data_IF_283610946086
#
_entry.id   IF_283610946086
#
_cell.length_a   1.000
_cell.length_b   1.000
_cell.length_c   1.000
_cell.angle_alpha   90.00
_cell.angle_beta   90.00
_cell.angle_gamma   90.00
#
_symmetry.space_group_name_H-M   'P 1'
#
loop_
_entity.id
_entity.type
_entity.pdbx_description
1 polymer ?
#
# COMPACT_ATOMS: atom_id res chain seq x y z
N UNK A 1 18.53 11.79 -2.41
CA UNK A 1 17.00 11.53 -2.81
C UNK A 1 16.95 10.18 -4.28
N UNK A 2 16.27 9.36 -3.40
CA UNK A 2 16.02 8.08 -4.13
C UNK A 2 14.71 7.92 -4.92
N UNK A 3 14.32 7.61 -6.21
CA UNK A 3 13.15 7.79 -6.73
C UNK A 3 13.04 5.84 -6.87
N UNK A 4 12.39 5.25 -6.20
CA UNK A 4 11.61 3.79 -6.18
C UNK A 4 10.63 3.34 -7.17
N UNK A 5 10.26 4.03 -8.07
CA UNK A 5 8.85 3.63 -8.91
C UNK A 5 9.21 4.50 -10.19
N UNK A 6 10.56 4.61 -10.64
CA UNK A 6 10.58 5.58 -11.72
C UNK A 6 10.18 4.45 -13.23
N UNK A 7 9.54 5.24 -13.94
CA UNK A 7 8.75 4.69 -15.07
C UNK A 7 9.58 4.49 -15.79
N UNK A 8 10.12 3.15 -16.23
CA UNK A 8 10.24 2.44 -17.59
C UNK A 8 9.73 1.59 -18.07
N UNK A 9 8.06 1.60 -18.58
CA UNK A 9 7.36 0.56 -18.79
C UNK A 9 7.70 1.27 -20.80
N UNK A 10 8.00 1.67 -20.89
CA UNK A 10 8.41 2.78 -22.60
C UNK A 10 9.62 1.88 -22.81
N UNK A 11 10.45 1.26 -22.10
CA UNK A 11 11.46 0.88 -22.47
C UNK A 11 13.17 1.82 -22.24
N UNK A 12 12.38 3.24 -21.58
CA UNK A 12 13.71 4.04 -21.24
C UNK A 12 13.21 4.94 -20.07
N UNK A 13 14.14 5.36 -19.06
CA UNK A 13 13.58 6.29 -18.24
C UNK A 13 14.51 7.54 -18.89
N UNK A 14 13.44 8.50 -18.61
CA UNK A 14 14.09 10.14 -19.02
C UNK A 14 14.33 10.90 -17.90
N UNK A 15 15.57 11.34 -17.33
CA UNK A 15 16.03 11.64 -16.15
C UNK A 15 15.64 13.30 -16.76
N UNK A 16 15.49 14.08 -15.72
CA UNK A 16 15.73 15.60 -16.20
C UNK A 16 15.94 16.25 -15.10
N UNK A 17 16.25 17.45 -15.73
CA UNK A 17 16.84 18.93 -14.20
C UNK A 17 16.59 19.97 -14.68
N UNK A 18 16.57 20.98 -13.69
CA UNK A 18 16.83 22.32 -14.38
C UNK A 18 17.59 22.61 -14.00
N UNK A 19 18.49 23.63 -15.34
CA UNK A 19 19.86 24.35 -15.52
C UNK A 19 19.85 25.12 -14.15
N UNK A 20 21.35 25.45 -13.69
CA UNK A 20 21.53 26.53 -12.98
C UNK A 20 21.97 27.73 -13.55
N UNK A 21 21.80 28.74 -13.10
CA UNK A 21 22.10 30.52 -13.79
C UNK A 21 23.00 30.28 -14.61
N UNK A 22 23.62 30.53 -15.67
CA UNK A 22 24.79 30.77 -16.07
C UNK A 22 25.44 29.08 -16.64
N UNK A 23 24.86 28.37 -16.83
CA UNK A 23 24.93 27.07 -17.16
C UNK A 23 24.86 26.65 -19.24
N UNK A 24 26.33 26.74 -19.62
CA UNK A 24 25.79 27.05 -20.97
C UNK A 24 25.45 25.65 -21.06
N UNK A 25 26.37 24.18 -20.88
CA UNK A 25 25.97 22.79 -21.07
C UNK A 25 26.17 22.04 -19.90
N UNK A 26 26.05 20.96 -19.47
CA UNK A 26 25.80 19.74 -18.66
C UNK A 26 26.21 18.38 -19.18
N UNK A 27 27.10 18.18 -17.99
CA UNK A 27 27.92 17.14 -18.03
C UNK A 27 27.22 15.60 -17.47
N UNK A 28 26.82 14.65 -18.09
CA UNK A 28 25.81 13.60 -17.76
C UNK A 28 26.47 12.28 -17.41
N UNK A 29 26.29 11.85 -15.85
CA UNK A 29 26.80 10.86 -15.24
C UNK A 29 26.37 10.46 -14.88
N UNK A 30 26.27 8.67 -15.08
CA UNK A 30 25.28 7.64 -14.86
C UNK A 30 25.93 6.21 -14.71
N UNK A 31 25.78 5.69 -13.86
CA UNK A 31 26.16 4.42 -13.38
C UNK A 31 25.06 3.19 -12.51
N UNK A 32 25.56 2.40 -11.79
CA UNK A 32 25.19 1.39 -10.65
C UNK A 32 26.04 1.40 -9.62
N UNK A 33 26.98 2.15 -9.74
CA UNK A 33 27.71 1.90 -8.32
C UNK A 33 28.26 3.80 -7.92
N UNK A 34 27.39 3.90 -6.58
CA UNK A 34 27.50 5.33 -6.13
C UNK A 34 28.48 6.36 -6.12
N UNK A 35 29.66 4.83 -5.66
CA UNK A 35 30.72 5.95 -5.15
C UNK A 35 31.92 6.21 -6.52
N UNK A 36 31.51 5.21 -7.79
CA UNK A 36 31.97 5.56 -9.03
C UNK A 36 31.44 6.77 -9.87
N UNK A 37 30.41 6.69 -9.98
CA UNK A 37 29.39 8.26 -10.48
C UNK A 37 29.53 9.57 -9.39
N UNK A 38 29.59 9.28 -8.27
CA UNK A 38 30.50 9.99 -7.24
C UNK A 38 31.68 10.66 -7.98
N UNK A 39 32.92 9.87 -8.20
CA UNK A 39 34.27 10.72 -8.48
C UNK A 39 34.43 10.26 -10.12
N UNK A 40 33.44 10.06 -11.07
CA UNK A 40 33.84 10.46 -12.55
C UNK A 40 33.87 11.86 -12.65
N UNK A 41 34.84 11.10 -13.50
CA UNK A 41 35.50 12.57 -14.84
C UNK A 41 34.90 12.19 -16.16
N UNK A 42 35.42 13.09 -16.95
CA UNK A 42 35.30 12.94 -18.13
C UNK A 42 35.54 11.77 -18.81
N UNK A 43 36.83 10.69 -17.98
CA UNK A 43 37.26 9.90 -18.83
C UNK A 43 37.37 8.61 -17.94
N UNK A 44 36.36 8.34 -17.23
CA UNK A 44 35.07 7.30 -16.74
C UNK A 44 34.46 6.71 -17.83
N UNK A 45 33.69 5.59 -17.06
CA UNK A 45 32.83 4.68 -18.08
C UNK A 45 31.17 5.72 -17.83
N UNK A 46 31.20 5.97 -16.46
CA UNK A 46 29.96 6.47 -16.07
C UNK A 46 29.51 7.95 -16.80
N UNK A 47 30.71 8.22 -17.57
CA UNK A 47 30.19 9.48 -17.96
C UNK A 47 29.66 9.03 -19.74
N UNK A 48 28.16 10.44 -19.74
CA UNK A 48 27.40 10.27 -20.89
C UNK A 48 28.06 10.78 -21.80
N UNK A 49 28.67 12.29 -21.48
CA UNK A 49 28.45 13.13 -23.05
C UNK A 49 28.27 13.97 -22.43
N UNK A 50 28.59 15.47 -22.59
CA UNK A 50 28.18 16.78 -22.13
C UNK A 50 26.70 16.82 -23.74
N UNK A 51 26.23 18.02 -23.26
CA UNK A 51 24.87 18.42 -23.85
C UNK A 51 24.28 19.27 -23.35
N UNK A 52 23.77 20.22 -24.01
CA UNK A 52 22.89 22.20 -23.97
C UNK A 52 21.54 21.51 -23.76
N UNK A 53 20.85 19.99 -23.60
CA UNK A 53 19.67 19.63 -23.36
C UNK A 53 19.61 19.54 -21.74
N UNK A 54 18.48 19.82 -21.13
CA UNK A 54 18.15 19.07 -19.51
C UNK A 54 17.23 18.21 -19.31
N UNK A 55 17.42 17.41 -20.07
CA UNK A 55 16.73 15.58 -20.38
C UNK A 55 18.27 14.47 -20.38
N UNK A 56 17.76 13.37 -20.25
CA UNK A 56 18.88 12.31 -20.80
C UNK A 56 17.78 11.32 -20.90
N UNK A 57 18.16 10.10 -21.75
CA UNK A 57 17.10 8.75 -21.40
C UNK A 57 18.06 7.72 -21.46
N UNK A 58 17.80 7.39 -20.59
CA UNK A 58 18.84 6.02 -20.45
C UNK A 58 17.53 4.95 -20.66
N UNK A 59 18.24 4.10 -21.87
CA UNK A 59 17.56 2.65 -22.39
C UNK A 59 17.58 1.68 -21.54
N UNK A 60 16.58 0.99 -21.77
CA UNK A 60 16.77 -0.14 -20.77
C UNK A 60 17.29 -0.65 -19.42
N UNK A 61 17.37 0.18 -18.73
CA UNK A 61 18.18 0.30 -17.17
C UNK A 61 17.35 -0.93 -16.85
N UNK A 62 18.41 -1.85 -16.21
CA UNK A 62 17.59 -2.80 -15.34
C UNK A 62 16.94 -2.57 -14.11
N UNK A 63 15.56 -3.35 -14.24
CA UNK A 63 14.80 -3.68 -12.59
C UNK A 63 15.66 -4.14 -11.98
N UNK A 64 16.60 -4.67 -11.45
CA UNK A 64 17.47 -5.43 -10.53
C UNK A 64 18.78 -4.58 -10.16
N UNK A 65 18.39 -3.30 -10.18
CA UNK A 65 19.92 -2.69 -10.59
C UNK A 65 19.15 -0.90 -9.45
N UNK A 66 19.98 -0.21 -8.72
CA UNK A 66 19.98 1.01 -8.27
C UNK A 66 20.73 1.78 -9.32
N UNK A 67 19.95 2.86 -10.26
CA UNK A 67 20.86 3.59 -10.81
C UNK A 67 21.29 4.73 -10.19
N UNK A 68 22.43 5.37 -10.11
CA UNK A 68 22.93 6.14 -9.46
C UNK A 68 23.23 7.71 -10.70
N UNK A 69 22.98 8.83 -10.39
CA UNK A 69 23.36 9.70 -11.84
C UNK A 69 23.54 11.18 -10.99
N UNK A 70 24.28 11.72 -11.70
CA UNK A 70 24.97 13.23 -11.69
C UNK A 70 25.15 14.48 -12.45
N UNK A 71 24.63 15.22 -12.70
CA UNK A 71 24.82 16.29 -13.67
C UNK A 71 25.78 17.25 -13.22
N UNK A 72 27.00 17.61 -13.84
CA UNK A 72 27.68 18.71 -13.46
C UNK A 72 27.82 19.67 -14.63
N UNK A 73 27.93 20.83 -14.10
CA UNK A 73 26.95 22.18 -14.64
C UNK A 73 28.18 22.94 -15.35
N UNK A 74 28.87 23.29 -16.51
CA UNK A 74 29.63 24.14 -17.14
C UNK A 74 28.78 25.60 -17.91
N UNK A 75 29.65 26.71 -17.33
CA UNK A 75 29.64 27.49 -17.68
C UNK A 75 29.91 28.26 -19.08
N UNK A 76 29.93 29.30 -19.92
CA UNK A 76 30.72 29.95 -20.45
C UNK A 76 32.09 29.78 -20.86
N UNK A 77 32.60 30.32 -19.66
CA UNK A 77 34.36 30.52 -19.38
C UNK A 77 34.45 28.93 -19.44
N UNK A 78 34.17 27.96 -19.56
CA UNK A 78 34.48 26.73 -19.06
C UNK A 78 34.25 26.14 -17.57
N UNK A 79 34.33 26.85 -16.88
CA UNK A 79 34.05 26.47 -15.34
C UNK A 79 32.97 25.34 -14.81
N UNK A 80 33.17 24.28 -14.54
CA UNK A 80 33.06 23.20 -14.02
C UNK A 80 32.24 23.11 -12.60
N UNK A 81 31.20 23.07 -12.58
CA UNK A 81 30.55 22.69 -10.78
C UNK A 81 29.68 21.32 -10.71
N UNK A 82 30.45 20.57 -10.06
CA UNK A 82 29.54 19.03 -9.77
C UNK A 82 28.46 19.16 -9.29
N UNK A 83 27.38 18.54 -9.54
CA UNK A 83 25.89 18.34 -9.65
C UNK A 83 26.33 17.97 -7.99
N UNK A 84 24.34 17.05 -7.38
CA UNK A 84 24.60 16.66 -6.40
C UNK A 84 24.16 14.96 -7.34
N UNK A 85 24.97 14.11 -6.28
CA UNK A 85 23.97 12.52 -6.34
C UNK A 85 22.55 12.16 -6.40
N UNK A 86 21.55 11.54 -7.03
CA UNK A 86 20.48 11.24 -7.59
C UNK A 86 20.59 10.05 -7.32
N UNK A 87 19.55 8.99 -7.14
CA UNK A 87 19.42 7.63 -7.11
C UNK A 87 17.79 7.32 -8.09
N UNK A 88 17.67 6.13 -8.46
CA UNK A 88 16.56 5.67 -8.71
C UNK A 88 16.35 4.37 -8.97
N UNK A 89 15.30 3.66 -9.23
CA UNK A 89 15.03 2.23 -9.05
C UNK A 89 13.98 2.13 -10.16
N UNK A 90 13.84 0.85 -11.43
CA UNK A 90 13.11 1.20 -12.54
C UNK A 90 11.76 0.63 -11.57
N UNK A 91 10.25 0.74 -12.15
CA UNK A 91 9.61 0.60 -11.09
C UNK A 91 9.37 -1.12 -11.38
N UNK A 92 8.91 -2.14 -10.48
CA UNK A 92 8.47 -3.55 -11.39
C UNK A 92 7.46 -3.56 -10.02
N UNK A 93 6.54 -4.83 -10.83
CA UNK A 93 5.32 -5.72 -10.08
C UNK A 93 6.11 -6.29 -8.70
N UNK A 94 5.43 -5.50 -7.96
CA UNK A 94 5.39 -6.20 -6.56
C UNK A 94 5.19 -7.93 -6.55
N UNK A 95 4.25 -8.60 -6.70
CA UNK A 95 4.68 -10.05 -7.80
C UNK A 95 3.66 -10.00 -8.90
N UNK A 96 3.68 -10.69 -10.08
CA UNK A 96 3.25 -11.52 -11.52
C UNK A 96 2.15 -10.58 -11.10
N UNK A 97 1.01 -10.97 -10.36
CA UNK A 97 -0.17 -10.67 -10.27
C UNK A 97 -0.58 -9.43 -9.29
N UNK A 98 0.23 -8.58 -9.19
CA UNK A 98 -0.17 -7.11 -8.73
C UNK A 98 -0.90 -6.92 -10.01
N UNK A 99 -2.38 -5.82 -9.12
CA UNK A 99 -2.55 -4.99 -10.27
C UNK A 99 -3.18 -4.02 -9.25
N UNK A 100 -3.74 -2.95 -10.46
CA UNK A 100 -4.08 -1.60 -9.26
C UNK A 100 -2.89 -0.51 -9.24
N UNK A 101 -3.08 0.47 -8.48
CA UNK A 101 -2.16 1.63 -7.89
C UNK A 101 -1.16 1.14 -7.39
N UNK A 102 -1.68 -0.06 -5.93
CA UNK A 102 -0.39 -0.36 -5.38
C UNK A 102 0.45 -1.65 -5.79
N UNK A 103 0.64 -2.09 -6.94
CA UNK A 103 0.67 -3.00 -7.98
C UNK A 103 2.68 -2.91 -8.32
N UNK A 104 3.23 -1.56 -7.77
CA UNK A 104 4.72 -1.52 -7.65
C UNK A 104 5.39 -1.30 -6.41
N UNK A 105 4.43 -1.72 -5.80
CA UNK A 105 5.42 -1.50 -4.07
C UNK A 105 6.20 -2.26 -3.68
N UNK A 106 7.41 -1.93 -3.55
CA UNK A 106 8.79 -2.32 -3.42
C UNK A 106 8.44 -3.49 -2.51
N UNK A 107 8.28 -3.57 -1.59
CA UNK A 107 8.16 -4.37 -0.41
C UNK A 107 9.78 -4.67 0.38
N UNK A 108 10.36 -5.69 0.72
CA UNK A 108 11.12 -6.23 1.49
C UNK A 108 12.33 -6.74 0.98
N UNK A 109 12.32 -6.15 -0.83
CA UNK A 109 13.45 -6.56 -1.41
C UNK A 109 14.74 -5.60 -1.38
N UNK A 110 15.38 -6.31 -1.50
CA UNK A 110 17.34 -6.33 -0.95
C UNK A 110 16.99 -6.17 0.25
N UNK A 111 16.33 -6.33 1.07
CA UNK A 111 16.52 -6.21 2.67
C UNK A 111 17.12 -7.30 3.24
N UNK A 112 16.68 -7.75 4.69
CA UNK A 112 16.64 -9.08 5.51
C UNK A 112 15.37 -9.77 5.18
N UNK A 113 15.67 -11.18 5.63
CA UNK A 113 14.81 -12.01 5.80
C UNK A 113 14.97 -12.55 7.27
N UNK A 114 13.68 -12.26 7.74
CA UNK A 114 13.47 -12.53 9.15
C UNK A 114 12.46 -13.37 9.21
N UNK A 115 12.61 -14.52 10.18
CA UNK A 115 11.72 -15.84 10.16
C UNK A 115 11.39 -15.67 11.79
N UNK A 116 9.77 -15.51 11.59
CA UNK A 116 9.13 -16.23 12.12
C UNK A 116 8.78 -17.58 12.81
N UNK A 117 9.33 -18.13 14.15
CA UNK A 117 9.67 -19.65 14.69
C UNK A 117 8.83 -20.20 15.43
N UNK A 118 7.35 -19.25 15.83
CA UNK A 118 6.99 -19.78 16.98
C UNK A 118 5.41 -18.65 16.74
N UNK A 119 4.29 -19.21 17.53
CA UNK A 119 3.24 -18.60 17.50
C UNK A 119 2.78 -18.28 18.90
N UNK A 120 3.85 -17.59 19.32
CA UNK A 120 3.69 -16.46 20.87
C UNK A 120 3.47 -14.98 20.20
N UNK A 121 2.48 -14.72 21.01
CA UNK A 121 2.16 -13.28 21.33
C UNK A 121 3.34 -12.24 20.88
N UNK A 122 4.48 -12.54 21.46
CA UNK A 122 5.66 -11.71 22.03
C UNK A 122 6.99 -12.72 22.44
N UNK A 123 8.01 -11.99 21.79
CA UNK A 123 9.54 -12.74 22.13
C UNK A 123 10.18 -12.85 20.80
N UNK A 124 11.37 -13.52 21.31
CA UNK A 124 12.04 -14.33 20.36
C UNK A 124 11.47 -15.14 18.95
N UNK A 125 11.56 -14.62 18.01
CA UNK A 125 10.98 -15.91 17.06
C UNK A 125 9.37 -15.18 16.43
N UNK A 126 9.04 -14.44 17.41
CA UNK A 126 7.72 -14.11 17.59
C UNK A 126 7.16 -12.84 16.11
N UNK A 127 6.14 -13.04 15.34
CA UNK A 127 5.38 -12.31 14.44
C UNK A 127 5.55 -10.97 14.83
N UNK A 128 5.50 -10.36 16.48
CA UNK A 128 5.42 -8.95 17.14
C UNK A 128 6.98 -8.72 17.10
N UNK A 129 8.29 -9.50 17.50
CA UNK A 129 9.05 -9.28 17.04
C UNK A 129 9.72 -8.85 15.63
N UNK A 130 9.48 -9.47 14.69
CA UNK A 130 9.45 -9.58 13.30
C UNK A 130 9.01 -7.80 12.93
N UNK A 131 7.66 -7.52 13.16
CA UNK A 131 7.45 -6.32 13.14
C UNK A 131 7.94 -5.14 13.43
N UNK A 132 7.99 -5.32 15.29
CA UNK A 132 8.42 -4.54 16.02
C UNK A 132 9.88 -4.12 15.96
N UNK A 133 10.67 -5.17 16.45
CA UNK A 133 12.50 -4.77 16.42
C UNK A 133 13.07 -4.73 15.36
N UNK A 134 12.44 -5.29 14.18
CA UNK A 134 13.42 -5.37 13.59
C UNK A 134 13.20 -4.21 12.53
N UNK A 135 14.26 -3.33 12.13
CA UNK A 135 14.56 -1.87 11.18
C UNK A 135 15.07 -2.53 9.95
N UNK A 136 14.06 -1.43 9.27
CA UNK A 136 15.08 -1.44 7.81
C UNK A 136 13.79 -2.52 6.77
N UNK A 137 14.31 -2.68 5.72
CA UNK A 137 13.94 -3.35 4.79
C UNK A 137 13.65 -4.89 4.83
N UNK A 138 12.68 -5.48 4.82
CA UNK A 138 12.91 -6.98 5.29
C UNK A 138 11.58 -7.60 4.53
N UNK A 139 11.48 -8.85 4.85
CA UNK A 139 10.63 -9.86 4.29
C UNK A 139 10.43 -11.02 5.35
N UNK A 140 9.14 -10.74 6.06
CA UNK A 140 8.86 -11.79 7.17
C UNK A 140 8.32 -12.93 6.51
N UNK A 141 8.92 -13.94 6.70
CA UNK A 141 8.27 -15.42 6.39
C UNK A 141 8.02 -16.40 7.74
N UNK A 142 7.66 -17.26 7.58
CA UNK A 142 7.05 -18.04 8.69
C UNK A 142 7.48 -19.37 8.46
N UNK A 143 8.19 -19.83 9.29
CA UNK A 143 8.18 -21.74 9.60
C UNK A 143 7.22 -22.39 10.66
N UNK A 144 6.50 -21.56 11.26
CA UNK A 144 5.55 -22.47 11.73
C UNK A 144 4.23 -21.87 10.77
N UNK A 145 2.69 -22.73 11.19
CA UNK A 145 1.90 -22.75 10.78
C UNK A 145 0.85 -23.12 11.89
N UNK A 146 0.04 -21.78 12.48
CA UNK A 146 -1.30 -21.93 12.88
C UNK A 146 -1.46 -20.80 13.66
N UNK A 147 -2.04 -20.11 14.97
CA UNK A 147 -2.49 -19.30 15.31
C UNK A 147 -2.29 -18.47 16.13
N UNK A 148 -1.64 -17.19 16.01
CA UNK A 148 -1.48 -16.71 16.45
C UNK A 148 -2.41 -15.74 17.63
N UNK A 149 -2.00 -15.38 18.77
CA UNK A 149 -3.04 -15.06 19.93
C UNK A 149 -2.47 -13.55 20.24
N UNK A 150 -2.69 -12.29 19.40
CA UNK A 150 -2.70 -10.92 20.10
C UNK A 150 -3.11 -10.50 21.02
N UNK A 151 -2.01 -10.32 22.45
CA UNK A 151 -2.65 -9.24 23.62
C UNK A 151 -2.88 -7.94 23.57
N UNK A 152 -2.37 -7.45 22.35
CA UNK A 152 -2.02 -6.00 21.92
C UNK A 152 -2.12 -5.99 20.62
N UNK A 153 -2.92 -4.99 20.33
CA UNK A 153 -2.48 -4.22 18.91
C UNK A 153 -1.30 -4.55 18.05
N UNK A 154 -1.16 -5.05 16.97
CA UNK A 154 0.23 -5.39 16.25
C UNK A 154 0.13 -4.40 14.74
N UNK A 155 0.86 -3.24 14.67
CA UNK A 155 1.14 -2.56 14.16
C UNK A 155 1.90 -2.58 12.84
N UNK A 156 2.06 -2.74 11.56
CA UNK A 156 3.20 -2.57 10.70
C UNK A 156 3.12 -0.51 10.08
N UNK A 157 4.58 0.01 10.58
CA UNK A 157 4.43 1.24 10.62
C UNK A 157 5.84 1.92 9.85
N UNK A 158 6.34 0.71 9.62
CA UNK A 158 7.85 1.07 8.85
C UNK A 158 7.84 1.01 7.19
N UNK A 159 8.84 0.97 7.00
CA UNK A 159 8.45 0.97 4.93
C UNK A 159 8.98 0.09 4.90
N UNK A 160 9.24 -0.33 3.49
CA UNK A 160 9.63 -1.55 2.32
C UNK A 160 9.72 -2.93 3.32
N UNK A 161 8.33 -3.54 3.76
CA UNK A 161 8.43 -4.49 3.98
C UNK A 161 7.10 -5.20 3.10
N UNK A 162 7.58 -6.37 3.28
CA UNK A 162 6.78 -7.66 2.48
C UNK A 162 6.61 -8.99 3.75
N UNK A 163 5.36 -8.68 4.11
CA UNK A 163 4.79 -9.83 5.03
C UNK A 163 3.86 -11.07 4.18
N UNK A 164 5.17 -12.33 4.02
CA UNK A 164 4.83 -13.43 2.81
C UNK A 164 4.08 -14.74 4.05
N UNK A 165 2.99 -14.47 3.93
CA UNK A 165 2.24 -15.36 4.93
C UNK A 165 2.25 -16.77 3.95
N UNK A 166 2.17 -16.91 2.61
CA UNK A 166 2.25 -17.96 1.91
C UNK A 166 3.49 -19.08 2.01
N UNK A 167 4.20 -18.41 3.01
CA UNK A 167 5.69 -19.22 3.53
C UNK A 167 5.02 -20.21 4.42
N UNK A 168 4.44 -19.65 5.05
CA UNK A 168 3.59 -20.67 6.28
C UNK A 168 3.29 -21.84 5.87
N UNK A 169 3.50 -22.61 6.53
CA UNK A 169 3.19 -24.23 6.51
C UNK A 169 1.66 -24.62 6.83
N UNK A 170 1.28 -25.63 6.73
CA UNK A 170 0.10 -26.43 6.44
C UNK A 170 -1.62 -25.42 6.19
N UNK A 171 -1.83 -24.91 7.15
CA UNK A 171 -3.38 -23.92 6.73
C UNK A 171 -2.82 -22.73 6.88
N UNK A 172 -1.34 -22.24 6.90
CA UNK A 172 -0.68 -20.43 6.59
C UNK A 172 -1.42 -19.71 8.02
N UNK A 173 -1.38 -19.01 8.26
CA UNK A 173 -1.34 -18.05 9.61
C UNK A 173 -2.52 -17.55 10.10
N UNK A 174 -3.24 -17.27 11.06
CA UNK A 174 -4.12 -16.75 11.90
C UNK A 174 -3.65 -15.95 12.85
N UNK A 175 -4.13 -14.88 12.48
CA UNK A 175 -3.98 -13.92 13.85
C UNK A 175 -5.14 -13.52 14.72
N UNK A 176 -5.31 -13.83 15.79
CA UNK A 176 -6.27 -13.63 16.51
C UNK A 176 -6.76 -12.51 17.84
N UNK A 177 -7.28 -12.21 18.48
CA UNK A 177 -7.54 -11.62 19.56
C UNK A 177 -7.35 -9.71 19.60
N UNK A 178 -6.37 -9.24 18.57
CA UNK A 178 -6.53 -7.81 18.11
C UNK A 178 -6.26 -7.73 17.15
N UNK A 179 -6.41 -6.11 16.37
CA UNK A 179 -6.49 -6.05 15.25
C UNK A 179 -4.77 -6.19 14.25
N UNK A 180 -4.53 -6.40 13.36
CA UNK A 180 -3.27 -6.59 12.10
C UNK A 180 -3.06 -5.84 11.86
N UNK A 181 -2.76 -4.64 11.11
CA UNK A 181 -2.89 -3.98 9.98
C UNK A 181 -1.58 -3.12 9.56
N UNK A 182 -1.28 -1.77 9.00
CA UNK A 182 -0.91 -0.81 9.04
C UNK A 182 -1.31 0.21 9.31
N UNK A 183 -0.06 1.10 9.57
CA UNK A 183 -0.54 2.43 9.34
C UNK A 183 1.20 3.49 9.39
N UNK A 184 0.82 3.97 8.14
CA UNK A 184 1.56 5.07 7.32
C UNK A 184 2.74 4.33 6.82
N UNK A 185 2.72 3.23 6.67
CA UNK A 185 3.60 1.89 5.98
C UNK A 185 3.94 2.40 4.47
N UNK A 186 5.15 2.68 4.16
CA UNK A 186 5.58 2.66 2.88
C UNK A 186 6.06 1.57 1.86
N UNK A 187 5.55 1.23 0.81
CA UNK A 187 6.14 0.10 -0.27
C UNK A 187 5.96 -1.15 0.23
N UNK A 188 4.69 -1.21 1.07
CA UNK A 188 4.12 -2.97 1.86
C UNK A 188 3.69 -3.50 0.86
N UNK A 189 4.14 -4.82 0.93
CA UNK A 189 3.50 -5.80 0.85
C UNK A 189 2.87 -6.65 1.11
N UNK A 190 1.55 -7.27 1.54
CA UNK A 190 1.21 -8.20 2.79
C UNK A 190 0.10 -9.20 2.03
N UNK A 191 0.70 -10.04 1.77
CA UNK A 191 0.00 -11.31 1.07
C UNK A 191 -0.43 -12.60 1.73
N UNK A 192 -1.38 -13.34 2.00
CA UNK A 192 -2.09 -14.55 2.51
C UNK A 192 -2.32 -14.80 3.83
N UNK A 193 -3.03 -13.32 4.65
CA UNK A 193 -2.49 -13.61 5.97
C UNK A 193 -4.11 -13.43 6.11
N UNK A 194 -4.56 -13.88 7.21
CA UNK A 194 -5.53 -13.98 7.78
C UNK A 194 -6.40 -13.58 9.41
N UNK A 195 -7.27 -12.57 9.57
CA UNK A 195 -7.45 -11.88 10.94
C UNK A 195 -8.39 -12.22 11.34
N UNK A 196 -8.59 -12.48 12.46
CA UNK A 196 -9.63 -12.64 13.35
C UNK A 196 -10.12 -12.14 14.38
N UNK A 197 -10.18 -11.16 14.41
CA UNK A 197 -10.07 -10.35 16.23
C UNK A 197 -10.77 -11.05 17.04
N UNK A 198 -11.67 -10.83 16.85
CA UNK A 198 -13.18 -11.81 18.08
C UNK A 198 -13.83 -11.01 19.14
N UNK A 199 -14.20 -11.33 19.75
CA UNK A 199 -14.88 -10.08 20.86
C UNK A 199 -14.01 -9.90 21.68
N UNK A 200 -13.29 -8.64 21.71
CA UNK A 200 -12.24 -8.08 22.66
C UNK A 200 -12.32 -7.53 23.76
N UNK A 201 -13.52 -6.59 23.60
CA UNK A 201 -14.22 -5.74 24.26
C UNK A 201 -13.53 -4.20 23.70
N UNK A 202 -12.58 -4.15 22.89
CA UNK A 202 -12.11 -2.95 21.97
C UNK A 202 -12.88 -3.08 20.60
N UNK A 203 -13.20 -1.88 19.91
CA UNK A 203 -13.72 -1.43 18.77
C UNK A 203 -12.53 -1.06 18.04
N UNK A 204 -11.89 -1.96 17.50
CA UNK A 204 -11.23 -1.85 16.33
C UNK A 204 -11.19 -2.35 15.11
N UNK A 205 -10.87 -1.68 13.80
CA UNK A 205 -11.12 -2.29 12.67
C UNK A 205 -9.76 -3.44 13.11
N UNK A 206 -10.38 -4.49 11.73
CA UNK A 206 -9.48 -5.62 11.78
C UNK A 206 -8.48 -5.39 11.37
N UNK A 207 -8.06 -5.08 10.31
CA UNK A 207 -7.14 -4.48 9.34
C UNK A 207 -7.24 -3.98 8.34
N UNK A 208 -6.19 -3.12 7.53
CA UNK A 208 -6.00 -1.83 7.00
C UNK A 208 -4.77 -1.51 6.40
N UNK A 209 -4.68 -0.53 5.67
CA UNK A 209 -3.87 0.45 5.14
C UNK A 209 -3.96 1.80 5.76
N UNK A 210 -4.26 1.44 6.26
CA UNK A 210 -4.40 3.61 6.80
C UNK A 210 -2.88 3.96 6.62
N UNK A 211 -3.51 5.44 5.93
CA UNK A 211 -2.14 6.26 5.53
C UNK A 211 -0.77 5.97 5.14
N UNK A 212 -1.08 4.28 4.51
CA UNK A 212 -0.11 3.85 3.57
C UNK A 212 0.09 4.31 2.33
N UNK A 213 1.65 4.13 1.57
CA UNK A 213 2.02 4.65 0.56
C UNK A 213 2.01 3.48 0.18
N UNK A 214 2.29 3.48 -1.71
CA UNK A 214 2.75 2.57 -2.57
C UNK A 214 2.40 0.59 -1.89
N UNK A 215 1.19 0.76 -1.41
CA UNK A 215 0.85 -0.56 -0.93
C UNK A 215 0.15 -1.62 -1.36
N UNK A 216 0.03 -2.70 -1.21
CA UNK A 216 -0.39 -3.76 -1.74
C UNK A 216 -0.50 -4.92 -0.62
N UNK A 217 -2.90 -5.07 -0.64
CA UNK A 217 -2.98 -6.16 0.59
C UNK A 217 -3.31 -7.20 -0.70
N UNK A 218 -3.11 -8.55 -0.76
CA UNK A 218 -3.28 -9.85 -1.71
C UNK A 218 -3.50 -11.12 -0.67
N UNK A 219 -4.74 -11.69 -1.28
CA UNK A 219 -5.38 -12.66 -0.43
C UNK A 219 -5.63 -12.67 1.02
N UNK A 220 -6.07 -11.80 1.40
CA UNK A 220 -5.90 -11.80 2.93
C UNK A 220 -7.26 -11.73 3.33
N UNK A 221 -7.87 -12.60 4.44
CA UNK A 221 -9.17 -12.82 4.89
C UNK A 221 -9.39 -12.07 6.42
N UNK A 222 -10.06 -11.24 6.04
CA UNK A 222 -10.69 -10.67 7.60
C UNK A 222 -12.06 -10.88 7.86
N UNK A 223 -12.24 -11.22 9.34
CA UNK A 223 -13.33 -11.62 9.94
C UNK A 223 -13.60 -10.85 11.33
N UNK A 224 -14.76 -11.25 12.18
CA UNK A 224 -14.66 -10.91 13.42
C UNK A 224 -14.48 -9.69 13.73
N UNK A 225 -14.64 -8.47 13.34
CA UNK A 225 -14.03 -7.05 13.66
C UNK A 225 -15.23 -6.53 14.54
N UNK A 226 -14.88 -5.70 15.24
CA UNK A 226 -16.51 -4.86 16.16
C UNK A 226 -16.81 -3.48 15.47
N UNK A 227 -15.59 -2.75 14.59
CA UNK A 227 -16.00 -1.55 14.08
C UNK A 227 -15.21 -2.46 12.60
N UNK A 228 -14.50 -1.28 11.69
CA UNK A 228 -14.04 -1.97 10.13
C UNK A 228 -13.77 -3.57 10.21
N UNK A 229 -14.14 -4.34 9.22
CA UNK A 229 -13.10 -5.16 8.81
C UNK A 229 -11.67 -4.42 8.31
N UNK A 230 -11.98 -3.93 7.10
CA UNK A 230 -10.82 -2.88 6.72
C UNK A 230 -11.06 -1.58 6.77
N UNK A 231 -9.91 -0.92 6.94
CA UNK A 231 -9.72 0.61 6.52
C UNK A 231 -8.53 0.78 5.86
N UNK A 232 -8.54 2.14 5.32
CA UNK A 232 -7.26 3.08 3.97
C UNK A 232 -7.55 4.03 4.04
N UNK A 233 -8.24 5.02 4.96
CA UNK A 233 -8.52 6.55 5.42
C UNK A 233 -6.32 7.00 4.98
N UNK A 234 -6.85 8.43 4.48
CA UNK A 234 -5.07 8.81 4.43
C UNK A 234 -4.34 8.15 3.24
N UNK A 235 -4.58 6.85 2.74
CA UNK A 235 -4.10 6.37 2.06
C UNK A 235 -3.29 6.38 0.97
N UNK A 236 -2.11 6.56 0.08
CA UNK A 236 -2.05 6.90 -0.80
C UNK A 236 -1.95 5.54 -2.20
N UNK A 237 -1.61 5.18 -3.42
CA UNK A 237 -1.33 4.68 -4.46
C UNK A 237 -1.10 2.93 -3.55
N UNK A 238 -2.47 2.92 -3.36
CA UNK A 238 -2.66 1.63 -2.89
C UNK A 238 -3.65 0.57 -3.63
N UNK A 239 -3.48 -0.86 -3.56
CA UNK A 239 -4.32 -1.84 -4.04
C UNK A 239 -4.65 -2.86 -2.62
N UNK A 240 -6.28 -3.38 -2.95
CA UNK A 240 -6.56 -4.32 -2.14
C UNK A 240 -7.40 -5.34 -3.16
N UNK A 241 -7.00 -6.65 -3.37
CA UNK A 241 -6.96 -7.32 -4.43
C UNK A 241 -7.36 -8.90 -3.62
N UNK A 242 -8.38 -9.78 -4.08
CA UNK A 242 -8.60 -11.48 -3.85
C UNK A 242 -8.78 -11.37 -2.39
N UNK A 243 -9.64 -10.76 -1.52
CA UNK A 243 -9.06 -10.70 -0.55
C UNK A 243 -10.53 -10.61 0.18
N UNK A 244 -11.17 -11.24 1.29
CA UNK A 244 -12.36 -11.61 1.65
C UNK A 244 -12.65 -10.85 2.90
N UNK A 245 -13.74 -9.97 3.40
CA UNK A 245 -14.06 -8.92 3.85
C UNK A 245 -15.53 -9.87 4.77
N UNK A 246 -15.86 -10.65 5.84
CA UNK A 246 -16.65 -11.03 5.67
C UNK A 246 -16.80 -11.35 7.00
N UNK A 247 -18.20 -11.28 7.43
CA UNK A 247 -18.69 -11.55 8.93
C UNK A 247 -18.41 -10.78 10.27
N UNK A 248 -18.41 -9.03 10.09
CA UNK A 248 -18.08 -8.74 10.89
C UNK A 248 -18.95 -8.79 12.57
N UNK A 249 -18.61 -8.44 13.57
CA UNK A 249 -19.66 -8.95 14.58
C UNK A 249 -20.24 -7.73 15.00
N UNK A 250 -21.80 -8.29 14.61
CA UNK A 250 -22.48 -6.96 14.31
C UNK A 250 -23.15 -6.18 15.85
N UNK A 251 -23.82 -6.72 16.60
CA UNK A 251 -23.76 -6.00 17.88
C UNK A 251 -23.09 -7.18 19.04
N UNK A 252 -22.17 -6.15 19.04
CA UNK A 252 -20.51 -6.34 20.01
C UNK A 252 -20.39 -5.27 21.31
N UNK A 253 -20.97 -4.75 21.09
CA UNK A 253 -20.76 -3.54 22.04
C UNK A 253 -20.15 -2.66 22.44
N UNK A 254 -20.23 -2.38 20.65
CA UNK A 254 -19.05 -1.07 19.95
C UNK A 254 -19.39 0.05 21.43
N UNK A 255 -18.34 0.25 21.80
CA UNK A 255 -17.92 1.24 22.88
C UNK A 255 -18.82 3.02 22.64
N UNK A 256 -18.50 3.12 21.45
CA UNK A 256 -18.56 4.38 20.62
C UNK A 256 -20.53 4.55 20.41
N UNK A 257 -20.82 3.47 20.79
CA UNK A 257 -22.59 3.71 20.29
C UNK A 257 -23.29 2.99 21.84
N UNK A 258 -24.46 3.13 21.81
CA UNK A 258 -25.29 2.59 23.14
C UNK A 258 -25.47 0.58 22.82
N UNK A 259 -25.55 0.35 23.88
CA UNK A 259 -25.09 -0.94 23.54
C UNK A 259 -26.77 -1.87 23.06
N UNK A 260 -26.15 -3.01 22.35
CA UNK A 260 -27.04 -3.04 21.40
C UNK A 260 -27.08 -2.64 19.86
N UNK A 261 -26.42 -1.39 19.68
CA UNK A 261 -26.11 -0.95 18.08
C UNK A 261 -25.58 -2.16 16.99
N UNK A 262 -26.15 -2.08 15.82
CA UNK A 262 -25.42 -2.95 14.65
C UNK A 262 -24.38 -2.19 14.19
N UNK A 263 -23.10 -2.58 14.22
CA UNK A 263 -21.81 -1.96 13.67
C UNK A 263 -20.69 -3.04 13.18
N UNK A 264 -21.44 -4.43 12.24
CA UNK A 264 -20.56 -5.06 11.93
C UNK A 264 -20.21 -4.60 10.53
N UNK A 265 -19.54 -4.02 10.26
CA UNK A 265 -19.44 -3.00 8.95
C UNK A 265 -17.82 -3.82 8.15
N UNK A 266 -18.15 -3.23 6.63
CA UNK A 266 -16.83 -4.33 6.35
C UNK A 266 -15.83 -3.61 5.73
N UNK A 267 -15.40 -2.11 4.91
CA UNK A 267 -15.01 -1.55 5.19
C UNK A 267 -15.19 -0.20 5.02
N UNK A 268 -14.33 0.94 5.19
CA UNK A 268 -14.39 2.17 5.12
C UNK A 268 -12.85 2.23 3.94
N UNK A 269 -13.25 2.66 2.59
CA UNK A 269 -12.21 2.99 2.06
C UNK A 269 -11.97 4.64 1.65
N UNK A 270 -10.75 4.81 1.33
CA UNK A 270 -10.10 5.68 0.95
C UNK A 270 -8.88 6.42 0.54
N UNK A 271 -8.01 7.71 0.33
CA UNK A 271 -6.75 7.69 -0.41
C UNK A 271 -6.67 8.28 -1.58
N UNK A 272 -5.93 9.26 -1.74
CA UNK A 272 -5.22 8.96 -2.95
C UNK A 272 -4.83 8.25 -4.29
N UNK A 273 -5.31 7.91 -5.24
CA UNK A 273 -5.60 6.92 -5.96
C UNK A 273 -5.27 5.32 -5.13
N UNK A 274 -6.60 4.59 -5.10
CA UNK A 274 -6.76 3.57 -4.49
C UNK A 274 -7.78 2.84 -5.54
N UNK A 275 -6.71 0.96 -5.63
CA UNK A 275 -7.85 -0.05 -6.14
C UNK A 275 -8.29 -0.83 -5.49
N UNK A 276 -9.52 -1.69 -5.43
CA UNK A 276 -10.30 -2.37 -4.70
C UNK A 276 -11.42 -3.19 -5.42
N UNK A 277 -10.33 -4.39 -5.67
CA UNK A 277 -10.91 -5.45 -7.06
C UNK A 277 -10.71 -6.72 -6.71
N UNK A 278 -11.67 -7.46 -7.50
CA UNK A 278 -11.60 -8.87 -6.94
C UNK A 278 -11.82 -9.48 -5.67
N UNK A 279 -12.35 -8.95 -4.68
CA UNK A 279 -12.93 -8.84 -3.58
C UNK A 279 -14.25 -9.75 -2.94
N UNK A 280 -14.32 -10.13 -2.22
CA UNK A 280 -15.38 -10.32 -1.65
C UNK A 280 -15.79 -10.16 -0.17
N UNK A 281 -17.09 -9.58 -0.28
CA UNK A 281 -17.70 -8.47 1.35
C UNK A 281 -18.98 -9.19 1.33
N UNK A 282 -19.14 -9.89 2.65
CA UNK A 282 -20.36 -11.19 2.66
C UNK A 282 -20.71 -10.77 4.05
N UNK A 283 -21.82 -11.11 4.34
CA UNK A 283 -22.52 -10.85 6.08
C UNK A 283 -21.98 -9.84 7.07
N UNK A 284 -21.99 -8.62 6.17
CA UNK A 284 -21.60 -7.79 7.14
C UNK A 284 -22.76 -6.44 7.42
N UNK A 285 -23.05 -6.25 8.23
CA UNK A 285 -24.61 -5.12 8.18
C UNK A 285 -24.22 -4.02 7.46
N UNK A 286 -22.83 -3.20 6.96
CA UNK A 286 -22.85 -2.14 6.18
C UNK A 286 -21.84 -2.35 5.89
N UNK A 287 -21.35 -0.85 4.85
CA UNK A 287 -20.37 -0.28 4.41
C UNK A 287 -19.39 -1.46 3.50
N UNK A 288 -20.21 -2.18 2.70
CA UNK A 288 -19.82 -3.06 1.27
C UNK A 288 -19.84 -2.41 0.25
N UNK A 289 -19.36 -1.17 0.13
CA UNK A 289 -17.63 -0.32 0.84
C UNK A 289 -18.36 0.55 1.29
N UNK A 290 -17.72 1.72 2.62
CA UNK A 290 -17.91 2.94 2.35
C UNK A 290 -16.85 3.90 2.02
N UNK A 291 -17.24 4.91 1.09
CA UNK A 291 -16.09 5.34 0.65
C UNK A 291 -16.13 6.86 0.66
N UNK A 292 -14.38 6.78 0.35
CA UNK A 292 -13.40 8.37 1.10
C UNK A 292 -13.36 8.27 2.55
N UNK A 293 -13.79 7.77 3.27
CA UNK A 293 -13.26 7.97 4.90
C UNK A 293 -13.92 8.83 4.97
N UNK A 294 -14.74 10.40 4.57
CA UNK A 294 -15.27 11.53 4.83
C UNK A 294 -14.59 12.90 4.62
N UNK A 295 -14.59 13.90 4.71
CA UNK A 295 -13.92 15.36 4.24
C UNK A 295 -12.54 15.77 4.56
N UNK A 296 -11.57 15.65 3.70
CA UNK A 296 -10.33 15.99 4.10
C UNK A 296 -10.03 17.59 4.87
N UNK A 297 -8.82 17.77 5.15
CA UNK A 297 -9.07 19.31 5.71
C UNK A 297 -9.73 20.88 4.86
N UNK A 298 -9.94 20.21 3.82
CA UNK A 298 -10.48 21.57 2.61
C UNK A 298 -11.79 21.24 2.43
N UNK A 299 -12.28 20.61 2.89
CA UNK A 299 -13.83 20.13 2.85
C UNK A 299 -14.07 19.43 1.52
N UNK A 300 -13.07 18.42 1.17
CA UNK A 300 -13.30 17.94 -0.25
C UNK A 300 -13.63 16.45 0.38
N UNK A 301 -14.10 15.31 -0.45
CA UNK A 301 -14.73 14.50 -0.28
C UNK A 301 -12.90 13.67 -0.77
N UNK A 302 -12.14 12.88 -0.05
CA UNK A 302 -11.03 12.86 -0.09
C UNK A 302 -10.99 10.95 -0.83
N UNK A 303 -10.25 10.92 -1.72
CA UNK A 303 -10.49 9.62 -2.68
C UNK A 303 -10.70 9.73 -3.80
N UNK A 304 -9.37 9.50 -4.63
CA UNK A 304 -9.76 8.78 -6.42
C UNK A 304 -9.57 7.70 -6.24
N UNK A 305 -10.92 6.49 -6.25
CA UNK A 305 -10.97 5.11 -6.26
C UNK A 305 -11.55 4.62 -7.31
N UNK A 306 -11.02 3.28 -7.42
CA UNK A 306 -11.24 2.33 -9.30
C UNK A 306 -11.39 0.99 -8.42
N UNK A 307 -13.19 1.03 -8.12
CA UNK A 307 -13.53 -0.36 -7.37
C UNK A 307 -14.28 -1.18 -8.49
N UNK A 308 -13.61 -2.23 -8.86
CA UNK A 308 -13.91 -3.20 -9.59
C UNK A 308 -13.97 -4.42 -9.59
N UNK A 309 -14.93 -4.93 -10.24
CA UNK A 309 -15.01 -7.02 -10.06
C UNK A 309 -14.91 -7.53 -8.52
N UNK A 310 -15.82 -6.39 -7.91
CA UNK A 310 -16.11 -7.62 -6.26
C UNK A 310 -17.51 -8.16 -6.50
N UNK A 311 -17.75 -9.20 -5.46
CA UNK A 311 -18.71 -9.65 -5.04
C UNK A 311 -19.34 -8.82 -3.82
N UNK A 312 -20.20 -8.44 -3.75
CA UNK A 312 -21.17 -7.87 -2.21
C UNK A 312 -22.16 -8.54 -2.34
N UNK A 313 -22.21 -9.97 -0.67
CA UNK A 313 -23.37 -10.97 -0.74
C UNK A 313 -24.09 -10.16 0.66
N UNK A 314 -25.29 -10.65 0.80
CA UNK A 314 -26.04 -10.29 1.76
C UNK A 314 -25.95 -9.61 2.89
N UNK A 315 -25.57 -8.27 2.64
CA UNK A 315 -25.58 -7.35 3.42
C UNK A 315 -26.68 -6.99 4.43
N UNK A 316 -26.68 -6.26 5.26
CA UNK A 316 -27.54 -5.84 6.15
C UNK A 316 -28.48 -4.93 5.47
N UNK A 317 -28.49 -3.31 6.50
CA UNK A 317 -28.62 -2.38 6.48
C UNK A 317 -28.02 -1.37 5.63
N UNK A 318 -27.23 -1.49 5.21
CA UNK A 318 -26.09 -0.25 3.74
C UNK A 318 -25.01 -1.58 3.23
N UNK A 319 -25.42 -1.46 1.59
CA UNK A 319 -24.38 -1.74 0.96
C UNK A 319 -23.26 -0.94 0.57
N UNK A 320 -23.11 -0.40 -0.76
CA UNK A 320 -21.82 0.43 -0.93
C UNK A 320 -22.53 2.38 -0.74
N UNK A 321 -21.66 3.19 0.30
CA UNK A 321 -22.28 4.16 -0.28
C UNK A 321 -21.51 5.29 0.73
N UNK A 322 -21.24 6.61 0.68
CA UNK A 322 -20.32 7.65 1.20
C UNK A 322 -19.74 8.70 -0.40
N UNK A 323 -18.52 8.90 0.32
CA UNK A 323 -18.32 10.11 -0.78
C UNK A 323 -16.94 9.96 -1.48
N UNK A 324 -16.36 10.07 -2.46
CA UNK A 324 -15.31 10.37 -2.99
C UNK A 324 -15.09 11.22 -3.97
N UNK A 325 -14.04 11.72 -4.51
CA UNK A 325 -13.69 13.24 -5.11
C UNK A 325 -13.90 12.30 -6.57
N UNK A 326 -13.51 11.26 -7.25
CA UNK A 326 -13.61 10.46 -8.57
C UNK A 326 -13.76 9.25 -7.96
N UNK A 327 -14.74 8.58 -8.49
CA UNK A 327 -14.84 7.14 -8.42
C UNK A 327 -15.26 6.45 -10.08
N UNK A 328 -14.81 4.86 -10.46
CA UNK A 328 -14.64 4.15 -10.97
C UNK A 328 -15.17 2.85 -10.57
N UNK A 329 -16.57 2.73 -10.98
CA UNK A 329 -17.33 1.62 -10.34
C UNK A 329 -18.08 0.92 -11.30
N UNK A 330 -17.21 -0.24 -11.34
CA UNK A 330 -17.43 -1.13 -12.89
C UNK A 330 -17.23 -2.53 -12.82
N UNK A 331 -18.60 -3.34 -13.09
CA UNK A 331 -18.63 -4.94 -12.87
C UNK A 331 -18.69 -5.24 -11.55
N UNK A 332 -19.58 -4.83 -10.33
CA UNK A 332 -19.23 -4.78 -9.15
C UNK A 332 -20.14 -6.09 -9.37
N UNK A 333 -20.55 -6.91 -8.65
CA UNK A 333 -21.76 -7.79 -8.57
C UNK A 333 -22.16 -7.85 -7.20
N UNK A 334 -23.54 -7.36 -7.03
CA UNK A 334 -24.50 -7.59 -5.74
C UNK A 334 -25.45 -8.27 -5.25
N UNK A 335 -24.87 -9.53 -4.66
CA UNK A 335 -26.53 -10.67 -4.19
C UNK A 335 -27.04 -10.37 -3.49
N UNK A 336 -28.32 -10.31 -2.73
CA UNK A 336 -28.94 -9.92 -1.93
C UNK A 336 -29.18 -11.38 -1.15
N UNK A 337 -29.23 -11.30 -0.07
CA UNK A 337 -29.07 -12.24 1.13
C UNK A 337 -30.37 -12.32 2.07
N UNK A 338 -30.24 -13.53 3.15
CA UNK A 338 -31.47 -13.28 4.02
C UNK A 338 -31.65 -12.27 5.42
N UNK A 339 -30.36 -11.44 4.94
CA UNK A 339 -30.21 -10.49 5.77
C UNK A 339 -29.82 -9.30 5.35
N UNK A 340 -30.33 -8.84 3.78
CA UNK A 340 -30.00 -7.34 3.22
C UNK A 340 -32.27 -7.20 3.50
N UNK A 341 -32.01 -6.08 4.14
CA UNK A 341 -32.54 -5.05 4.35
C UNK A 341 -32.90 -3.55 3.77
N UNK A 342 -31.56 -3.24 2.96
CA UNK A 342 -31.51 -2.05 1.90
C UNK A 342 -31.41 -2.56 0.73
N UNK A 343 -32.02 -2.15 -0.58
CA UNK A 343 -31.87 -2.67 -1.73
C UNK A 343 -31.28 -2.03 -2.63
N UNK A 344 -30.86 -0.36 -2.85
CA UNK A 344 -29.72 0.20 -2.93
C UNK A 344 -28.43 -0.12 -3.24
N UNK A 345 -27.77 -0.55 -4.00
CA UNK A 345 -26.45 -1.03 -4.00
C UNK A 345 -25.23 0.03 -4.12
N UNK A 346 -25.79 1.30 -4.55
CA UNK A 346 -24.66 2.30 -4.42
C UNK A 346 -25.75 3.48 -4.16
N UNK A 347 -24.84 3.98 -3.44
CA UNK A 347 -25.14 5.62 -2.72
C UNK A 347 -24.30 6.48 -2.41
N UNK A 348 -24.18 7.07 -3.96
CA UNK A 348 -22.50 7.92 -3.45
C UNK A 348 -22.53 9.02 -3.74
N UNK A 349 -22.01 10.39 -2.84
CA UNK A 349 -21.35 11.28 -3.49
C UNK A 349 -20.10 11.68 -4.19
N UNK A 350 -20.21 12.49 -4.93
CA UNK A 350 -19.44 12.32 -6.20
C UNK A 350 -18.95 13.41 -6.35
N UNK A 351 -17.97 14.33 -5.73
CA UNK A 351 -17.95 15.62 -5.91
C UNK A 351 -16.54 15.85 -5.29
N UNK A 352 -16.05 17.30 -5.86
CA UNK A 352 -14.88 18.09 -5.54
C UNK A 352 -14.99 18.85 -4.21
N UNK A 353 -16.10 19.36 -3.74
CA UNK A 353 -16.39 20.67 -2.84
C UNK A 353 -16.59 20.35 -1.59
N UNK A 354 -17.14 18.93 -1.10
CA UNK A 354 -17.69 18.35 0.05
C UNK A 354 -18.96 18.88 0.16
N UNK A 355 -19.63 19.67 -0.52
CA UNK A 355 -20.69 19.67 -0.43
C UNK A 355 -21.68 19.18 -1.42
N UNK A 356 -21.65 17.36 -1.81
CA UNK A 356 -22.09 16.92 -2.87
C UNK A 356 -23.51 16.59 -2.89
#
# INVERSE_FOLDING_TARGET
DRDWHADGDSGYITMSWKAASGAASHGVYIGTDSAKVEKATTSSPEYKGSQTGTTYKLVNPSVHKTWWWRIDEKDASGRVVPGKLWAFERRRLAFPDAEGYGRYAHGGRGGKVVYVKNLNDAGAGSLREAVENSIGPRTIVFEVGGIITLKSRLTINDSRITYAGQTAPGKGIVIRGCSFGTAGMKDGIIRFNKVRVGYTGNTWDGTGLTGADFSIMDHVSQSWAIDEGFSSRGGKNLTLQRTMIAEQLNVANHQNYPAGTAHGYAATIGGDVGSFHHNLLAHNEGRNWSLGGGLDAAGYYAGRLDIFNNVVYNWGGRATDGGAHEVNFVGNYYKEGAATTQHTTLNAQLEGTGKG
#
